data_IF_134848049445
#
_entry.id   IF_134848049445
#
_cell.length_a   1.000
_cell.length_b   1.000
_cell.length_c   1.000
_cell.angle_alpha   90.00
_cell.angle_beta   90.00
_cell.angle_gamma   90.00
#
_symmetry.space_group_name_H-M   'P 1'
#
loop_
_entity.id
_entity.type
_entity.pdbx_description
1 polymer ?
#
# COMPACT_ATOMS: atom_id res chain seq x y z
N UNK A 1 8.95 8.57 6.90
CA UNK A 1 8.18 8.46 7.63
C UNK A 1 7.55 6.68 7.90
N UNK A 2 7.92 6.20 9.05
CA UNK A 2 7.63 4.80 9.22
C UNK A 2 5.74 4.71 8.69
N UNK A 3 6.24 3.34 8.17
CA UNK A 3 4.82 2.58 8.12
C UNK A 3 4.19 2.06 9.29
N UNK A 4 2.91 2.84 10.02
CA UNK A 4 2.71 2.18 11.17
C UNK A 4 3.00 1.10 11.46
N UNK A 5 2.30 -0.17 10.84
CA UNK A 5 1.86 -1.35 11.11
C UNK A 5 2.78 -1.89 10.48
N UNK A 6 3.90 -1.74 10.09
CA UNK A 6 5.38 -2.82 9.75
C UNK A 6 5.79 -3.89 10.31
N UNK A 7 5.53 -3.42 11.52
CA UNK A 7 5.94 -4.20 12.64
C UNK A 7 5.04 -5.61 12.25
N UNK A 8 3.86 -5.95 11.93
CA UNK A 8 3.38 -7.00 11.82
C UNK A 8 3.69 -7.66 10.53
N UNK A 9 4.51 -7.26 9.51
CA UNK A 9 4.73 -7.55 8.36
C UNK A 9 6.66 -7.77 8.25
N UNK A 10 7.18 -7.94 9.63
CA UNK A 10 8.52 -7.40 9.36
C UNK A 10 9.08 -8.69 8.67
N UNK A 11 8.80 -9.78 8.71
CA UNK A 11 9.48 -11.02 7.98
C UNK A 11 8.66 -11.64 6.68
N UNK A 12 7.79 -11.31 6.89
CA UNK A 12 6.79 -11.74 5.37
C UNK A 12 6.75 -10.56 4.21
N UNK A 13 7.30 -9.53 4.91
CA UNK A 13 7.02 -8.53 3.64
C UNK A 13 8.37 -7.30 3.42
N UNK A 14 8.97 -7.19 2.18
CA UNK A 14 10.11 -6.59 1.67
C UNK A 14 8.93 -5.06 1.11
N UNK A 15 9.18 -4.04 2.12
CA UNK A 15 9.14 -2.78 1.91
C UNK A 15 9.59 -1.99 1.49
N UNK A 16 9.29 -1.32 0.15
CA UNK A 16 10.05 -0.12 -0.74
C UNK A 16 10.64 0.84 0.39
N UNK A 17 11.75 1.11 -0.08
CA UNK A 17 12.51 2.62 0.21
C UNK A 17 11.02 3.66 -0.22
N UNK A 18 10.33 4.61 0.89
CA UNK A 18 9.43 5.48 0.14
C UNK A 18 9.76 6.71 -0.70
N UNK A 19 10.63 6.67 -1.82
CA UNK A 19 11.13 7.40 -2.79
C UNK A 19 10.97 6.54 -3.82
N UNK A 20 10.02 4.94 -3.38
CA UNK A 20 10.17 4.20 -4.88
C UNK A 20 8.06 3.26 -4.88
N UNK A 21 7.81 4.31 -3.48
CA UNK A 21 6.37 4.26 -4.02
C UNK A 21 5.53 4.67 -4.94
N UNK A 22 4.93 3.68 -5.27
CA UNK A 22 4.26 3.80 -6.72
C UNK A 22 2.69 4.26 -6.82
N UNK A 23 2.12 5.04 -7.07
CA UNK A 23 0.64 5.66 -7.13
C UNK A 23 0.74 4.02 -8.46
N UNK A 24 -0.73 3.44 -8.31
CA UNK A 24 -1.23 2.41 -8.24
C UNK A 24 -2.43 2.30 -9.05
N UNK A 25 -3.60 3.36 -8.14
CA UNK A 25 -4.99 3.18 -8.08
C UNK A 25 -5.66 4.68 -6.94
N UNK A 26 -6.96 4.22 -6.82
CA UNK A 26 -7.51 4.95 -5.77
C UNK A 26 -8.21 3.89 -4.97
N UNK A 27 -8.30 3.82 -3.56
CA UNK A 27 -9.28 3.32 -3.18
C UNK A 27 -10.03 4.51 -2.19
N UNK A 28 -11.75 4.85 -2.45
CA UNK A 28 -12.78 5.28 -1.40
C UNK A 28 -11.98 6.92 -1.59
N UNK A 29 -11.81 7.38 -2.84
CA UNK A 29 -11.28 9.16 -2.94
C UNK A 29 -10.14 8.90 -2.45
N UNK A 30 -9.22 8.11 -2.33
CA UNK A 30 -7.63 8.09 -1.58
C UNK A 30 -6.75 7.65 -2.39
N UNK A 31 -5.42 7.95 -2.60
CA UNK A 31 -4.71 7.29 -3.64
C UNK A 31 -4.28 5.73 -2.84
N UNK A 32 -3.94 4.98 -4.00
CA UNK A 32 -3.15 3.83 -3.63
C UNK A 32 -2.14 3.80 -3.85
N UNK A 33 -0.89 3.51 -3.13
CA UNK A 33 0.40 3.80 -3.48
C UNK A 33 0.76 1.99 -2.97
N UNK A 34 1.35 1.54 -4.08
CA UNK A 34 1.94 0.30 -4.02
C UNK A 34 3.79 0.39 -2.92
N UNK A 35 3.65 0.08 -2.00
CA UNK A 35 4.39 0.06 -0.91
C UNK A 35 5.47 -0.98 -0.49
N UNK A 36 5.20 -2.27 -0.72
CA UNK A 36 6.44 -3.24 -0.99
C UNK A 36 5.75 -4.49 -1.38
N UNK A 37 6.53 -5.47 -1.18
CA UNK A 37 6.02 -6.87 -1.80
C UNK A 37 5.69 -8.26 -0.62
N UNK A 38 4.74 -9.05 -0.70
CA UNK A 38 5.19 -10.38 0.62
C UNK A 38 6.55 -10.62 -0.08
N UNK A 39 7.48 -11.27 0.61
CA UNK A 39 8.93 -12.22 0.16
C UNK A 39 8.00 -13.43 -0.26
N UNK A 40 7.29 -14.54 0.07
CA UNK A 40 6.84 -15.78 -0.44
C UNK A 40 6.32 -15.58 -2.18
N UNK A 41 5.17 -15.18 -2.65
CA UNK A 41 4.56 -14.83 -3.16
C UNK A 41 5.03 -13.50 -4.30
N UNK A 42 5.39 -12.26 -3.64
CA UNK A 42 5.41 -10.99 -4.44
C UNK A 42 4.37 -10.40 -4.54
N UNK A 43 3.47 -11.07 -4.21
CA UNK A 43 1.89 -10.25 -3.19
C UNK A 43 2.29 -8.91 -3.17
N UNK A 44 1.26 -7.70 -3.80
CA UNK A 44 1.62 -6.29 -3.42
C UNK A 44 1.00 -6.14 -2.11
N UNK A 45 1.57 -5.19 -1.33
CA UNK A 45 1.27 -4.65 -0.16
C UNK A 45 1.48 -2.82 -0.19
N UNK A 46 0.23 -2.54 -0.36
CA UNK A 46 0.08 -1.37 -0.35
C UNK A 46 -0.75 -0.52 0.50
N UNK A 47 -0.37 0.93 0.23
CA UNK A 47 -1.15 2.10 1.83
C UNK A 47 -2.25 2.93 0.87
N UNK A 48 -3.31 3.23 1.39
CA UNK A 48 -3.74 4.45 0.68
C UNK A 48 -3.50 5.93 1.91
N UNK A 49 -3.21 6.70 1.20
CA UNK A 49 -2.66 8.45 1.02
C UNK A 49 -3.87 9.51 1.36
N UNK A 50 -3.47 10.16 1.80
CA UNK A 50 -4.93 11.52 1.35
C UNK A 50 -4.45 12.14 0.51
N UNK A 51 -2.91 12.54 0.31
CA UNK A 51 -2.31 14.11 -0.04
C UNK A 51 -1.05 13.72 -0.92
N UNK A 52 -0.67 14.57 -1.68
CA UNK A 52 0.43 14.29 -2.77
C UNK A 52 1.40 13.93 -2.11
N UNK A 53 1.81 13.71 -0.64
CA UNK A 53 2.98 13.78 -0.19
C UNK A 53 2.81 13.21 1.04
N UNK A 54 2.88 11.67 -0.07
CA UNK A 54 3.00 10.43 1.16
C UNK A 54 3.86 10.87 2.53
N UNK A 55 4.79 11.00 2.48
CA UNK A 55 5.88 11.06 3.26
C UNK A 55 5.62 11.91 4.47
N UNK A 56 4.69 12.86 4.45
CA UNK A 56 3.78 13.60 5.25
C UNK A 56 3.07 12.73 6.56
N UNK A 57 2.33 11.85 5.88
CA UNK A 57 1.32 11.10 6.42
C UNK A 57 1.70 9.92 7.90
N UNK A 58 0.60 9.35 7.98
CA UNK A 58 1.06 8.04 8.94
C UNK A 58 0.05 7.34 8.17
N UNK A 59 1.14 6.11 7.07
CA UNK A 59 0.79 5.09 6.25
C UNK A 59 0.36 3.53 6.80
N UNK A 60 -0.46 2.98 6.51
CA UNK A 60 -0.57 1.67 6.89
C UNK A 60 -0.67 1.00 5.65
N UNK A 61 0.17 -0.46 5.77
CA UNK A 61 0.02 -1.36 4.83
C UNK A 61 -1.09 -2.08 5.27
N UNK A 62 -1.60 -2.39 3.57
CA UNK A 62 -2.69 -3.80 3.65
C UNK A 62 -2.40 -4.61 2.54
N UNK A 63 -2.27 -5.98 2.68
CA UNK A 63 -2.43 -6.67 1.20
C UNK A 63 -3.78 -6.44 0.67
N UNK A 64 -2.98 -6.03 -0.98
CA UNK A 64 -4.11 -5.66 -2.01
C UNK A 64 -5.27 -6.24 -2.06
N UNK A 65 -4.67 -7.79 -2.05
CA UNK A 65 -6.21 -8.31 -2.24
C UNK A 65 -7.22 -9.00 -0.79
N UNK A 66 -6.72 -8.81 -0.03
CA UNK A 66 -7.19 -8.47 1.28
C UNK A 66 -8.42 -6.89 1.36
N UNK A 67 -7.92 -5.92 0.76
CA UNK A 67 -8.33 -4.65 0.56
C UNK A 67 -9.19 -5.22 -0.66
N UNK A 68 -9.54 -5.75 -1.68
CA UNK A 68 -9.97 -5.40 -2.73
C UNK A 68 -11.32 -6.46 -2.28
N UNK A 69 -10.77 -7.43 -1.44
CA UNK A 69 -11.93 -8.55 -1.07
C UNK A 69 -12.69 -7.79 -0.04
N UNK A 70 -12.51 -7.27 1.19
CA UNK A 70 -13.02 -6.60 2.38
C UNK A 70 -13.17 -5.59 2.13
N UNK A 71 -12.80 -4.74 1.15
CA UNK A 71 -13.41 -3.21 1.01
C UNK A 71 -14.90 -3.16 0.58
N UNK A 72 -15.86 -2.56 1.31
CA UNK A 72 -16.85 -1.91 0.73
C UNK A 72 -16.97 -0.85 -0.37
N UNK A 73 -15.82 -0.60 -0.48
CA UNK A 73 -15.52 0.55 -1.08
C UNK A 73 -14.77 0.47 -2.70
N UNK A 74 -15.07 0.69 -4.08
CA UNK A 74 -15.18 0.54 -4.77
C UNK A 74 -12.62 0.70 -5.01
N UNK A 75 -12.27 -0.28 -5.12
CA UNK A 75 -10.80 0.06 -5.29
C UNK A 75 -10.11 -0.30 -6.75
N UNK A 76 -9.89 1.06 -7.28
CA UNK A 76 -9.31 1.47 -8.95
C UNK A 76 -8.04 0.94 -8.86
N UNK A 77 -7.59 0.14 -9.81
CA UNK A 77 -6.40 0.13 -10.09
C UNK A 77 -5.90 0.91 -11.59
N UNK A 78 -4.96 1.80 -11.68
CA UNK A 78 -4.90 2.77 -13.17
C UNK A 78 -3.22 2.14 -13.87
N UNK A 79 -2.29 2.00 -12.11
CA UNK A 79 -1.19 1.46 -12.79
C UNK A 79 -0.60 0.10 -12.99
N UNK A 80 0.63 -0.19 -13.44
CA UNK A 80 1.17 -1.59 -13.31
C UNK A 80 1.51 -2.11 -11.97
N UNK A 81 1.13 -3.15 -11.68
CA UNK A 81 1.80 -3.56 -10.13
C UNK A 81 2.88 -4.61 -10.14
#
# INVERSE_FOLDING_TARGET
>A
MPIKNSTFYTDEVNFFPENQFRLIGECAGKKLLLIGRTKAYGDPIVATSQTDEPSQEDLYAYDLYELMKFSHEPVKIVGEI
#
